data_IF_144346023814
#
_entry.id   IF_144346023814
#
_cell.length_a   1.000
_cell.length_b   1.000
_cell.length_c   1.000
_cell.angle_alpha   90.00
_cell.angle_beta   90.00
_cell.angle_gamma   90.00
#
_symmetry.space_group_name_H-M   'P 1'
#
loop_
_entity.id
_entity.type
_entity.pdbx_description
1 polymer ?
#
# COMPACT_ATOMS: atom_id res chain seq x y z
N UNK A 1 -37.59 -67.75 -15.05
CA UNK A 1 -37.27 -67.64 -13.70
C UNK A 1 -35.73 -67.33 -13.26
N UNK A 2 -34.79 -69.08 -13.24
CA UNK A 2 -33.56 -68.39 -12.90
C UNK A 2 -32.64 -67.04 -13.82
N UNK A 3 -32.75 -67.62 -15.63
CA UNK A 3 -32.14 -67.27 -16.14
C UNK A 3 -32.56 -65.41 -16.13
N UNK A 4 -33.56 -64.94 -16.28
CA UNK A 4 -33.94 -63.29 -16.26
C UNK A 4 -33.64 -63.05 -14.75
N UNK A 5 -33.64 -63.71 -13.63
CA UNK A 5 -32.92 -62.94 -12.50
C UNK A 5 -31.51 -62.50 -12.79
N UNK A 6 -30.78 -63.60 -13.10
CA UNK A 6 -29.57 -63.17 -13.92
C UNK A 6 -29.10 -62.41 -14.52
N UNK A 7 -30.20 -62.20 -15.52
CA UNK A 7 -29.96 -61.02 -16.77
C UNK A 7 -30.16 -59.79 -15.88
N UNK A 8 -31.27 -59.57 -14.76
CA UNK A 8 -31.77 -58.29 -14.39
C UNK A 8 -30.65 -58.24 -13.32
N UNK A 9 -29.79 -58.87 -12.84
CA UNK A 9 -28.60 -58.70 -11.67
C UNK A 9 -27.70 -58.27 -12.88
N UNK A 10 -27.05 -58.87 -13.67
CA UNK A 10 -25.83 -57.88 -14.48
C UNK A 10 -26.36 -56.75 -14.95
N UNK A 11 -27.69 -56.31 -15.74
CA UNK A 11 -27.99 -55.32 -16.19
C UNK A 11 -27.99 -53.94 -15.01
N UNK A 12 -28.03 -54.46 -13.51
CA UNK A 12 -28.38 -53.96 -12.39
C UNK A 12 -26.67 -53.24 -12.02
N UNK A 13 -25.62 -54.04 -12.19
CA UNK A 13 -24.69 -53.94 -12.18
C UNK A 13 -23.49 -53.38 -13.02
N UNK A 14 -23.93 -53.66 -14.49
CA UNK A 14 -23.88 -52.78 -15.12
C UNK A 14 -23.83 -51.13 -14.82
N UNK A 15 -25.19 -50.97 -14.33
CA UNK A 15 -25.96 -49.51 -14.31
C UNK A 15 -24.93 -49.04 -13.55
N UNK A 16 -24.66 -49.59 -11.88
CA UNK A 16 -24.06 -49.39 -10.74
C UNK A 16 -22.86 -48.79 -10.88
N UNK A 17 -22.21 -49.79 -12.05
CA UNK A 17 -20.80 -49.83 -12.37
C UNK A 17 -20.74 -47.94 -13.46
N UNK A 18 -21.64 -47.82 -14.05
CA UNK A 18 -21.83 -46.36 -15.16
C UNK A 18 -22.31 -45.07 -13.76
N UNK A 19 -22.53 -45.33 -12.74
CA UNK A 19 -22.96 -44.91 -11.47
C UNK A 19 -21.73 -44.25 -11.19
N UNK A 20 -21.09 -45.34 -10.90
CA UNK A 20 -19.60 -44.74 -9.95
C UNK A 20 -18.79 -44.02 -11.29
N UNK A 21 -18.39 -44.62 -11.90
CA UNK A 21 -17.81 -43.84 -13.24
C UNK A 21 -18.31 -42.51 -13.38
N UNK A 22 -19.44 -41.95 -13.52
CA UNK A 22 -19.76 -40.64 -13.91
C UNK A 22 -19.66 -39.89 -12.38
N UNK A 23 -19.88 -41.06 -11.26
CA UNK A 23 -19.44 -40.09 -9.70
C UNK A 23 -18.18 -39.77 -9.82
N UNK A 24 -17.09 -40.70 -10.06
CA UNK A 24 -15.62 -40.29 -10.36
C UNK A 24 -15.55 -39.19 -10.95
N UNK A 25 -16.17 -39.08 -12.13
CA UNK A 25 -15.74 -38.05 -12.97
C UNK A 25 -16.30 -36.48 -12.58
N UNK A 26 -17.11 -36.57 -12.33
CA UNK A 26 -18.06 -35.31 -11.52
C UNK A 26 -17.03 -34.80 -10.52
N UNK A 27 -16.42 -36.43 -9.36
CA UNK A 27 -15.54 -35.68 -8.66
C UNK A 27 -14.41 -35.16 -8.73
N UNK A 28 -13.61 -35.53 -9.89
CA UNK A 28 -12.64 -35.11 -10.87
C UNK A 28 -12.65 -33.68 -11.00
N UNK A 29 -13.79 -33.52 -11.69
CA UNK A 29 -14.23 -31.86 -12.48
C UNK A 29 -14.76 -31.11 -11.19
N UNK A 30 -15.56 -31.12 -10.03
CA UNK A 30 -15.52 -30.45 -9.31
C UNK A 30 -14.24 -29.98 -8.63
N UNK A 31 -13.60 -30.69 -8.55
CA UNK A 31 -12.22 -30.61 -7.99
C UNK A 31 -11.25 -29.44 -8.60
N UNK A 32 -10.91 -29.92 -10.08
CA UNK A 32 -10.59 -28.75 -11.10
C UNK A 32 -11.15 -28.06 -10.92
N UNK A 33 -12.55 -27.63 -10.74
CA UNK A 33 -13.26 -26.17 -10.92
C UNK A 33 -12.95 -25.39 -9.71
N UNK A 34 -12.71 -26.28 -8.60
CA UNK A 34 -12.30 -25.56 -7.18
C UNK A 34 -11.04 -24.84 -7.56
N UNK A 35 -9.91 -25.56 -7.89
CA UNK A 35 -8.72 -24.88 -8.05
C UNK A 35 -8.36 -23.99 -8.97
N UNK A 36 -9.18 -24.22 -10.03
CA UNK A 36 -9.78 -22.88 -11.17
C UNK A 36 -10.23 -21.59 -10.48
N UNK A 37 -11.31 -21.94 -9.70
CA UNK A 37 -11.56 -20.44 -8.84
C UNK A 37 -11.05 -20.39 -8.00
N UNK A 38 -10.38 -21.01 -6.78
CA UNK A 38 -9.03 -20.72 -6.21
C UNK A 38 -7.88 -19.77 -6.80
N UNK A 39 -7.54 -20.46 -7.41
CA UNK A 39 -6.57 -19.82 -8.32
C UNK A 39 -6.83 -18.12 -8.78
N UNK A 40 -7.91 -18.23 -9.49
CA UNK A 40 -8.33 -16.80 -9.68
C UNK A 40 -8.49 -15.89 -8.77
N UNK A 41 -9.38 -16.57 -7.09
CA UNK A 41 -9.68 -15.62 -6.21
C UNK A 41 -8.00 -15.24 -5.51
N UNK A 42 -7.37 -15.84 -5.84
CA UNK A 42 -6.43 -15.87 -4.70
C UNK A 42 -5.19 -14.22 -5.63
N UNK A 43 -5.34 -14.53 -7.73
CA UNK A 43 -4.62 -13.52 -8.17
C UNK A 43 -5.71 -12.11 -8.03
N UNK A 44 -7.06 -12.35 -7.85
CA UNK A 44 -8.09 -11.13 -7.52
C UNK A 44 -7.62 -10.83 -6.20
N UNK A 45 -7.16 -11.33 -5.12
CA UNK A 45 -7.08 -10.24 -3.50
C UNK A 45 -5.55 -10.02 -3.66
N UNK A 46 -5.03 -10.65 -4.22
CA UNK A 46 -3.08 -10.01 -4.65
C UNK A 46 -3.76 -8.81 -5.59
N UNK A 47 -4.21 -8.44 -6.39
CA UNK A 47 -4.57 -7.43 -6.99
C UNK A 47 -4.84 -6.36 -6.65
N UNK A 48 -6.13 -6.68 -5.65
CA UNK A 48 -7.00 -5.61 -4.91
C UNK A 48 -5.34 -5.43 -3.91
N UNK A 49 -4.84 -5.57 -2.94
CA UNK A 49 -4.15 -5.61 -2.41
C UNK A 49 -3.05 -4.73 -3.20
N UNK A 50 -2.74 -4.80 -3.60
CA UNK A 50 -1.53 -4.04 -4.47
C UNK A 50 -2.22 -3.14 -5.39
N UNK A 51 -3.12 -2.79 -5.69
CA UNK A 51 -3.79 -1.64 -6.00
C UNK A 51 -4.02 -0.78 -4.61
N UNK A 52 -4.37 -1.10 -3.91
CA UNK A 52 -5.22 -0.40 -2.33
C UNK A 52 -3.75 0.27 -1.63
N UNK A 53 -2.79 -1.02 -1.70
CA UNK A 53 -1.24 -0.32 -1.33
C UNK A 53 -0.95 0.83 -2.18
N UNK A 54 -0.90 1.20 -3.24
CA UNK A 54 -0.73 2.08 -4.44
C UNK A 54 -1.17 3.35 -4.13
N UNK A 55 -2.88 3.26 -3.64
CA UNK A 55 -3.99 4.15 -2.91
C UNK A 55 -3.14 4.97 -1.98
N UNK A 56 -3.15 4.13 -1.23
CA UNK A 56 -2.49 4.39 0.23
C UNK A 56 -0.97 5.05 -0.11
N UNK A 57 -0.41 4.85 -0.76
CA UNK A 57 0.84 5.34 -1.34
C UNK A 57 0.95 6.94 -1.84
N UNK A 58 -0.36 6.96 -3.06
CA UNK A 58 -0.65 7.87 -3.24
C UNK A 58 -1.16 9.23 -2.07
N UNK A 59 -2.07 8.78 -1.50
CA UNK A 59 -2.25 9.76 -0.85
C UNK A 59 -1.83 10.03 0.19
N UNK A 60 -0.67 9.35 0.93
CA UNK A 60 0.08 9.80 1.74
C UNK A 60 1.36 10.87 1.61
N UNK A 61 1.93 10.98 0.10
CA UNK A 61 2.49 11.88 -0.71
C UNK A 61 1.73 12.95 -0.72
N UNK A 62 0.15 13.09 -1.37
CA UNK A 62 -0.31 14.13 -1.39
C UNK A 62 -0.52 14.84 -0.20
N UNK A 63 -0.50 13.76 1.47
CA UNK A 63 -0.96 14.80 2.41
C UNK A 63 0.44 15.45 2.92
N UNK A 64 2.11 14.54 2.47
CA UNK A 64 2.73 15.20 2.77
C UNK A 64 3.15 16.25 1.98
N UNK A 65 2.53 16.65 0.92
CA UNK A 65 2.79 17.68 -0.06
C UNK A 65 2.41 18.89 0.43
N UNK A 66 0.68 18.73 1.21
CA UNK A 66 -0.05 19.46 1.74
C UNK A 66 0.72 20.04 2.89
N UNK A 67 0.93 19.35 3.75
CA UNK A 67 1.76 19.62 4.78
C UNK A 67 2.98 20.72 5.13
N UNK A 68 3.90 20.15 4.01
CA UNK A 68 5.10 20.44 3.96
C UNK A 68 5.37 21.94 2.86
N UNK A 69 4.21 21.92 2.06
CA UNK A 69 4.17 23.39 1.19
C UNK A 69 4.29 24.62 2.17
N UNK A 70 3.13 24.71 3.56
CA UNK A 70 3.14 26.02 4.15
C UNK A 70 4.62 26.00 5.20
N UNK A 71 5.07 24.88 5.11
CA UNK A 71 6.89 25.02 6.12
C UNK A 71 7.23 25.07 5.62
N UNK A 72 7.39 25.11 4.26
CA UNK A 72 8.51 25.69 3.16
C UNK A 72 8.37 27.04 3.10
N UNK A 73 7.11 27.37 2.60
CA UNK A 73 6.94 28.53 2.31
C UNK A 73 6.85 29.31 3.76
N UNK A 74 6.71 29.28 5.06
CA UNK A 74 6.96 29.83 6.21
C UNK A 74 8.84 29.88 6.26
N UNK A 75 9.23 28.98 6.37
CA UNK A 75 10.72 28.82 6.53
C UNK A 75 10.84 30.03 5.00
N UNK A 76 10.40 30.08 3.94
CA UNK A 76 11.57 31.32 2.72
C UNK A 76 11.02 32.53 3.14
N UNK A 77 9.95 32.92 3.99
CA UNK A 77 9.38 34.07 4.30
C UNK A 77 10.39 34.49 5.66
N UNK A 78 10.24 33.67 6.47
CA UNK A 78 11.42 33.71 7.79
C UNK A 78 12.68 33.99 7.31
N UNK A 79 13.47 33.36 6.05
CA UNK A 79 14.82 33.69 5.68
C UNK A 79 14.72 34.76 4.84
N UNK A 80 13.71 35.82 4.19
CA UNK A 80 13.23 36.62 3.50
C UNK A 80 13.68 37.72 4.58
N UNK A 81 12.89 37.71 5.70
CA UNK A 81 12.53 38.83 6.94
C UNK A 81 14.10 38.92 7.25
N UNK A 82 14.99 37.71 7.59
CA UNK A 82 16.53 37.99 8.21
C UNK A 82 17.17 38.38 7.03
N UNK A 83 17.36 38.19 5.88
CA UNK A 83 18.11 38.47 5.04
C UNK A 83 17.42 40.28 4.45
N UNK A 84 16.59 40.51 4.76
CA UNK A 84 15.94 41.75 4.24
C UNK A 84 16.41 43.01 5.87
N UNK A 85 16.82 42.16 6.39
CA UNK A 85 17.56 43.31 7.91
C UNK A 85 18.65 44.50 7.27
N UNK A 86 17.77 45.82 7.41
CA UNK A 86 18.53 46.81 6.76
C UNK A 86 19.89 47.15 7.85
N UNK A 87 20.89 47.64 6.89
CA UNK A 87 22.34 47.45 6.90
C UNK A 87 22.41 48.81 7.86
N UNK A 88 21.35 49.73 8.26
CA UNK A 88 21.23 50.61 9.63
C UNK A 88 20.86 49.64 10.56
N UNK A 89 20.27 48.90 10.72
CA UNK A 89 20.51 48.11 12.25
C UNK A 89 21.43 47.29 12.47
N UNK A 90 22.14 46.59 11.46
CA UNK A 90 23.41 46.09 11.36
C UNK A 90 24.41 46.88 12.10
N UNK A 91 24.74 47.94 11.18
CA UNK A 91 25.62 48.83 11.71
C UNK A 91 25.54 49.53 13.01
N UNK A 92 23.79 49.46 13.67
CA UNK A 92 23.96 49.44 15.11
C UNK A 92 24.14 48.94 16.14
N UNK A 93 23.57 47.37 15.92
CA UNK A 93 24.22 46.26 16.83
C UNK A 93 26.14 46.28 16.54
N UNK A 94 26.58 46.39 15.56
CA UNK A 94 28.30 46.35 15.36
C UNK A 94 28.73 47.54 16.87
N UNK A 95 27.97 48.61 16.40
CA UNK A 95 28.62 49.69 17.29
C UNK A 95 28.54 49.91 18.65
N UNK A 96 27.28 48.69 19.01
CA UNK A 96 27.07 47.98 20.31
C UNK A 96 27.90 47.30 20.79
N UNK A 97 28.11 46.13 19.87
CA UNK A 97 29.37 45.34 20.52
C UNK A 97 30.77 45.80 20.59
N UNK A 98 31.21 46.78 19.54
CA UNK A 98 32.72 47.46 19.85
C UNK A 98 32.21 48.50 21.18
N UNK A 99 31.48 48.77 21.20
CA UNK A 99 31.31 49.87 22.38
C UNK A 99 32.07 48.84 23.65
N UNK A 100 30.57 47.82 23.81
CA UNK A 100 31.43 46.70 25.29
C UNK A 100 32.37 45.89 24.88
N UNK A 101 33.11 45.78 23.95
CA UNK A 101 34.24 45.28 23.69
C UNK A 101 35.22 46.07 24.38
N UNK A 102 35.46 47.76 23.82
CA UNK A 102 36.19 48.26 24.48
C UNK A 102 35.85 49.31 25.28
N UNK A 103 34.59 48.97 26.07
CA UNK A 103 34.82 48.71 27.28
C UNK A 103 34.74 48.40 28.52
N UNK A 104 35.15 47.02 28.05
CA UNK A 104 35.82 45.87 28.93
C UNK A 104 37.08 45.73 28.70
N UNK A 105 37.48 46.05 27.28
CA UNK A 105 39.04 45.80 27.15
C UNK A 105 40.12 47.37 26.97
N UNK A 106 39.30 48.47 27.07
CA UNK A 106 39.65 49.68 26.83
C UNK A 106 39.58 50.57 28.05
N UNK A 107 39.97 49.87 29.33
CA UNK A 107 40.16 50.58 30.06
C UNK A 107 42.20 50.67 30.24
N UNK A 108 42.44 51.38 28.80
CA UNK A 108 43.79 52.54 30.04
C UNK A 108 43.76 53.79 29.76
#
# INVERSE_FOLDING_TARGET
MAKEAIKSIKDTEDEVKRMLQEATEAAVKSKEEAIEFAGKEYDRIIFEAEESAKMINKESIKEAELISQPIIQEGSLKAEAILSIKDDRLDEAVRIITRRVVGVNGNS
#
